data_IF_621040065836
#
_entry.id   IF_621040065836
#
_cell.length_a   1.000
_cell.length_b   1.000
_cell.length_c   1.000
_cell.angle_alpha   90.00
_cell.angle_beta   90.00
_cell.angle_gamma   90.00
#
_symmetry.space_group_name_H-M   'P 1'
#
loop_
_entity.id
_entity.type
_entity.pdbx_description
1 polymer ?
#
# COMPACT_ATOMS: atom_id res chain seq x y z
N UNK A 1 11.49 44.78 10.87
CA UNK A 1 11.85 43.97 12.31
C UNK A 1 9.98 43.23 11.69
N UNK A 2 10.23 41.21 11.24
CA UNK A 2 9.49 40.78 11.13
C UNK A 2 7.90 41.00 11.23
N UNK A 3 7.37 40.91 9.72
CA UNK A 3 6.23 39.78 8.83
C UNK A 3 4.91 39.90 9.79
N UNK A 4 4.25 40.59 8.95
CA UNK A 4 2.83 40.49 8.30
C UNK A 4 2.89 39.76 7.38
N UNK A 5 1.72 38.57 7.73
CA UNK A 5 0.97 37.80 6.43
C UNK A 5 -0.10 37.63 6.75
N UNK A 6 -1.15 37.80 7.21
CA UNK A 6 -2.67 37.71 6.84
C UNK A 6 -2.84 37.86 5.41
N UNK A 7 -3.29 36.37 4.90
CA UNK A 7 -3.64 35.84 3.60
C UNK A 7 -5.02 35.41 3.77
N UNK A 8 -6.39 35.76 3.10
CA UNK A 8 -6.10 36.54 2.17
C UNK A 8 -7.21 36.40 1.24
N UNK A 9 -8.69 36.52 1.54
CA UNK A 9 -9.60 35.93 0.68
C UNK A 9 -10.22 37.33 -0.13
N UNK A 10 -9.33 37.51 -0.96
CA UNK A 10 -10.06 38.22 -2.20
C UNK A 10 -11.30 37.81 -2.45
N UNK A 11 -12.35 38.63 -2.02
CA UNK A 11 -13.56 38.69 -2.95
C UNK A 11 -13.83 40.07 -3.61
N UNK A 12 -13.44 39.84 -4.72
CA UNK A 12 -13.30 40.44 -5.78
C UNK A 12 -15.32 40.80 -6.56
N UNK A 13 -15.63 41.88 -5.19
CA UNK A 13 -17.39 41.67 -5.72
C UNK A 13 -17.31 43.23 -6.77
N UNK A 14 -17.55 42.38 -8.23
CA UNK A 14 -17.97 42.84 -8.89
C UNK A 14 -19.50 43.20 -9.55
N UNK A 15 -19.88 44.39 -8.68
CA UNK A 15 -21.44 44.10 -9.40
C UNK A 15 -22.03 44.65 -10.77
N UNK A 16 -22.19 43.68 -11.72
CA UNK A 16 -23.22 44.04 -13.01
C UNK A 16 -23.27 43.32 -13.38
N UNK A 17 -24.91 43.26 -13.90
CA UNK A 17 -25.86 42.65 -13.61
C UNK A 17 -25.87 41.14 -14.38
N UNK A 18 -26.78 40.51 -13.60
CA UNK A 18 -27.31 38.85 -14.42
C UNK A 18 -25.98 37.76 -14.66
N UNK A 19 -26.21 37.06 -13.97
CA UNK A 19 -25.18 35.39 -13.98
C UNK A 19 -24.52 35.48 -13.23
N UNK A 20 -24.50 35.30 -11.78
CA UNK A 20 -23.29 34.39 -11.20
C UNK A 20 -23.37 33.05 -11.30
N UNK A 21 -22.59 32.45 -12.39
CA UNK A 21 -22.11 31.79 -11.85
C UNK A 21 -20.53 31.30 -11.24
N UNK A 22 -21.23 30.17 -9.68
CA UNK A 22 -20.49 30.06 -9.10
C UNK A 22 -19.66 29.15 -9.67
N UNK A 23 -18.24 29.37 -10.36
CA UNK A 23 -17.05 28.10 -10.71
C UNK A 23 -16.95 27.30 -9.53
N UNK A 24 -17.69 26.47 -8.81
CA UNK A 24 -16.97 25.56 -8.07
C UNK A 24 -15.41 25.28 -9.04
N UNK A 25 -14.42 25.53 -9.19
CA UNK A 25 -13.36 24.80 -8.87
C UNK A 25 -12.96 23.60 -8.11
N UNK A 26 -14.75 22.92 -8.08
CA UNK A 26 -13.85 21.38 -7.44
C UNK A 26 -13.16 20.53 -7.90
N UNK A 27 -11.79 20.76 -6.94
CA UNK A 27 -10.34 19.90 -7.35
C UNK A 27 -11.42 18.52 -6.49
N UNK A 28 -11.64 18.08 -7.61
CA UNK A 28 -12.14 16.66 -7.69
C UNK A 28 -11.06 15.79 -7.24
N UNK A 29 -10.52 15.71 -6.30
CA UNK A 29 -9.68 14.42 -5.35
C UNK A 29 -10.62 13.52 -5.40
N UNK A 30 -10.97 12.83 -6.51
CA UNK A 30 -11.61 11.68 -6.53
C UNK A 30 -10.49 10.31 -6.35
N UNK A 31 -10.42 10.02 -4.61
CA UNK A 31 -9.94 9.27 -4.79
C UNK A 31 -9.67 7.93 -5.54
N UNK A 32 -9.00 7.49 -6.41
CA UNK A 32 -9.32 6.01 -7.18
C UNK A 32 -8.14 5.28 -7.12
N UNK A 33 -8.30 4.40 -6.16
CA UNK A 33 -7.50 3.09 -5.84
C UNK A 33 -7.23 2.16 -6.91
N UNK A 34 -6.09 1.97 -7.15
CA UNK A 34 -5.87 1.12 -8.59
C UNK A 34 -6.27 0.08 -8.57
N UNK A 35 -6.96 -0.33 -9.15
CA UNK A 35 -7.14 -2.16 -9.24
C UNK A 35 -5.91 -2.47 -10.30
N UNK A 36 -5.93 -3.96 -10.57
CA UNK A 36 -4.92 -4.27 -11.64
C UNK A 36 -5.79 -4.13 -12.76
N UNK A 37 -5.16 -3.55 -13.95
CA UNK A 37 -6.22 -3.51 -15.11
C UNK A 37 -5.12 -3.15 -15.94
N UNK A 38 -4.02 -4.47 -16.38
CA UNK A 38 -3.24 -3.57 -17.99
C UNK A 38 -3.86 -3.54 -19.28
N UNK A 39 -4.05 -2.38 -19.84
CA UNK A 39 -4.24 -2.23 -20.96
C UNK A 39 -4.04 -3.24 -21.99
N UNK A 40 -5.00 -4.08 -23.05
CA UNK A 40 -4.15 -4.83 -24.23
C UNK A 40 -3.59 -3.45 -24.86
N UNK A 41 -2.51 -3.92 -25.55
CA UNK A 41 -1.56 -2.73 -26.36
C UNK A 41 -0.88 -1.82 -26.11
N UNK A 42 -0.77 -1.76 -24.58
CA UNK A 42 -0.12 -0.45 -24.08
C UNK A 42 0.95 -1.09 -23.37
N UNK A 43 1.92 -0.92 -23.60
CA UNK A 43 3.08 -1.29 -22.26
C UNK A 43 2.52 -0.56 -21.39
N UNK A 44 2.65 -0.74 -19.80
CA UNK A 44 2.24 -0.61 -18.75
C UNK A 44 3.48 0.52 -18.45
N UNK A 45 2.99 1.83 -18.17
CA UNK A 45 4.19 2.69 -17.66
C UNK A 45 4.65 2.53 -16.01
N UNK A 46 5.20 1.26 -15.66
CA UNK A 46 5.45 1.09 -14.43
C UNK A 46 5.97 -0.75 -14.73
N UNK A 47 6.01 -1.32 -13.68
CA UNK A 47 6.30 -2.69 -13.67
C UNK A 47 5.08 -4.08 -12.65
N UNK A 48 5.40 -4.73 -13.03
CA UNK A 48 4.56 -5.30 -12.11
C UNK A 48 5.05 -5.69 -10.83
N UNK A 49 4.20 -6.22 -9.88
CA UNK A 49 4.70 -6.61 -8.63
C UNK A 49 3.80 -7.83 -7.91
N UNK A 50 4.40 -8.83 -7.74
CA UNK A 50 3.26 -9.64 -6.89
C UNK A 50 3.63 -9.13 -5.40
N UNK A 51 2.24 -8.83 -4.87
CA UNK A 51 2.22 -9.06 -2.91
C UNK A 51 1.86 -10.07 -2.76
N UNK A 52 2.48 -10.26 -1.39
CA UNK A 52 2.06 -11.54 -0.67
C UNK A 52 1.73 -11.14 0.20
N UNK A 53 0.53 -11.11 1.07
CA UNK A 53 0.21 -10.49 2.64
C UNK A 53 0.10 -11.98 3.48
N UNK A 54 0.54 -11.96 4.72
CA UNK A 54 0.12 -13.18 5.58
C UNK A 54 -0.80 -12.61 6.76
N UNK A 55 -2.22 -12.76 6.72
CA UNK A 55 -2.95 -12.87 7.66
C UNK A 55 -2.42 -13.55 9.17
N UNK A 56 -2.43 -12.88 10.20
CA UNK A 56 -2.51 -13.38 11.38
C UNK A 56 -3.81 -14.59 11.94
N UNK A 57 -2.57 -15.87 12.48
CA UNK A 57 -3.16 -16.97 12.94
C UNK A 57 -4.18 -16.75 14.37
N UNK A 58 -4.67 -15.16 14.56
CA UNK A 58 -5.46 -14.84 16.01
C UNK A 58 -6.76 -14.84 15.38
N UNK A 59 -7.64 -15.61 16.46
CA UNK A 59 -8.78 -15.62 16.80
C UNK A 59 -9.50 -14.08 15.72
N UNK A 60 -10.13 -14.63 15.11
CA UNK A 60 -10.97 -13.10 14.92
C UNK A 60 -10.41 -12.44 13.20
N UNK A 61 -8.86 -12.94 12.92
CA UNK A 61 -7.68 -12.31 12.38
C UNK A 61 -7.83 -11.95 11.34
N UNK A 62 -9.51 -12.21 10.49
CA UNK A 62 -9.74 -12.05 9.14
C UNK A 62 -10.59 -11.18 8.83
N UNK A 63 -10.81 -10.80 7.37
CA UNK A 63 -11.74 -9.78 7.16
C UNK A 63 -12.55 -9.85 5.61
N UNK A 64 -13.62 -9.76 5.84
CA UNK A 64 -14.26 -9.69 4.04
C UNK A 64 -14.49 -8.25 3.72
N UNK A 65 -14.01 -7.31 4.46
CA UNK A 65 -13.92 -5.73 3.94
C UNK A 65 -12.84 -5.32 2.87
N UNK A 66 -13.02 -4.42 2.40
CA UNK A 66 -12.42 -3.97 1.34
C UNK A 66 -11.14 -3.57 1.97
N UNK A 67 -9.57 -4.52 1.37
CA UNK A 67 -8.23 -4.29 1.77
C UNK A 67 -7.40 -3.14 1.06
N UNK A 68 -6.71 -2.62 1.20
CA UNK A 68 -5.90 -1.41 0.58
C UNK A 68 -4.54 -1.67 0.67
N UNK A 69 -3.58 -1.68 -0.24
CA UNK A 69 -1.89 -1.00 0.25
C UNK A 69 -1.74 0.30 -0.14
N UNK A 70 -0.90 0.78 0.74
CA UNK A 70 -0.59 2.42 -0.13
C UNK A 70 1.04 2.26 0.33
N UNK A 71 1.98 2.59 -0.40
CA UNK A 71 3.17 2.45 -1.28
C UNK A 71 3.70 3.59 -1.02
N UNK A 72 5.32 3.54 -0.18
CA UNK A 72 5.38 5.10 -0.37
C UNK A 72 6.31 5.26 -0.73
N UNK A 73 7.44 6.14 -1.89
CA UNK A 73 8.45 6.03 -2.42
C UNK A 73 9.21 6.77 -1.86
N UNK A 74 11.03 6.83 -2.09
CA UNK A 74 12.03 7.90 -2.01
C UNK A 74 11.74 9.15 -2.48
N UNK A 75 11.38 8.87 -4.01
CA UNK A 75 11.66 10.12 -5.03
C UNK A 75 10.05 10.87 -4.89
N UNK A 76 10.16 12.43 -4.66
CA UNK A 76 9.20 13.48 -4.36
C UNK A 76 7.69 13.11 -3.64
N UNK A 77 8.65 12.32 -2.47
CA UNK A 77 7.78 11.65 -1.07
C UNK A 77 6.05 11.33 -1.99
N UNK A 78 6.39 10.53 -3.01
CA UNK A 78 5.13 10.09 -3.67
C UNK A 78 4.22 8.80 -2.62
N UNK A 79 3.22 8.44 -3.22
CA UNK A 79 2.62 7.29 -2.93
C UNK A 79 1.29 6.91 -3.92
N UNK A 80 1.45 5.41 -3.79
CA UNK A 80 0.33 4.98 -4.80
C UNK A 80 -0.59 4.08 -3.73
N UNK A 81 -1.91 3.98 -4.30
CA UNK A 81 -2.95 2.90 -3.02
C UNK A 81 -3.82 2.26 -4.03
N UNK A 82 -3.74 1.21 -3.66
CA UNK A 82 -4.39 -0.62 -4.76
C UNK A 82 -5.41 -1.01 -3.81
N UNK A 83 -6.44 -1.18 -4.38
CA UNK A 83 -7.55 -2.18 -3.60
C UNK A 83 -7.14 -3.23 -4.04
N UNK A 84 -6.62 -4.03 -2.96
CA UNK A 84 -6.69 -5.74 -2.85
C UNK A 84 -7.75 -6.23 -2.88
N UNK A 85 -8.22 -6.89 -4.46
CA UNK A 85 -9.28 -8.28 -4.23
C UNK A 85 -9.14 -9.31 -5.47
N UNK A 86 -8.90 -10.40 -5.27
CA UNK A 86 -9.03 -11.14 -6.30
C UNK A 86 -10.48 -12.26 -6.41
N UNK A 87 -11.23 -11.79 -7.54
CA UNK A 87 -12.22 -11.88 -7.81
C UNK A 87 -12.99 -12.94 -7.70
N UNK A 88 -13.84 -13.16 -7.01
CA UNK A 88 -14.17 -14.89 -6.69
C UNK A 88 -13.78 -15.96 -5.74
N UNK A 89 -12.75 -15.02 -5.44
CA UNK A 89 -11.51 -15.30 -4.09
C UNK A 89 -12.22 -14.49 -2.79
N UNK A 90 -11.81 -16.32 -1.36
CA UNK A 90 -11.83 -15.19 -0.24
C UNK A 90 -10.73 -15.31 0.31
N UNK A 91 -10.23 -13.40 0.37
CA UNK A 91 -8.86 -13.44 0.98
C UNK A 91 -8.93 -12.99 2.38
N UNK A 92 -7.71 -12.46 3.06
CA UNK A 92 -7.47 -12.32 3.97
C UNK A 92 -7.92 -13.41 5.25
N UNK A 93 -8.07 -14.22 4.79
CA UNK A 93 -8.51 -15.20 5.94
C UNK A 93 -7.94 -15.65 6.69
N UNK A 94 -7.88 -16.06 7.99
CA UNK A 94 -6.85 -16.31 9.66
C UNK A 94 -6.23 -17.32 9.06
N UNK A 95 -4.57 -16.71 9.38
CA UNK A 95 -3.43 -17.73 9.09
C UNK A 95 -3.20 -18.14 7.62
N UNK A 96 -4.29 -17.23 6.39
CA UNK A 96 -3.37 -17.65 5.45
C UNK A 96 -2.63 -16.67 4.49
N UNK A 97 -2.45 -16.96 3.32
CA UNK A 97 -1.38 -16.62 2.40
C UNK A 97 -2.82 -15.62 1.19
N UNK A 98 -3.00 -14.35 1.14
CA UNK A 98 -3.26 -13.96 -0.01
C UNK A 98 -2.36 -13.07 -0.98
N UNK A 99 -2.76 -13.93 -2.33
CA UNK A 99 -1.65 -12.97 -3.06
C UNK A 99 -1.98 -12.33 -4.36
N UNK A 100 -1.66 -11.04 -4.54
CA UNK A 100 -2.21 -9.67 -5.57
C UNK A 100 -0.92 -9.47 -6.45
N UNK A 101 -1.22 -9.11 -7.70
CA UNK A 101 -0.75 -8.10 -8.77
C UNK A 101 -0.57 -6.82 -8.72
N UNK A 102 -0.16 -6.08 -8.42
CA UNK A 102 -0.03 -4.59 -8.86
C UNK A 102 1.19 -4.16 -9.65
N UNK A 103 0.40 -2.78 -10.21
CA UNK A 103 1.77 -2.31 -11.16
C UNK A 103 2.31 -1.10 -10.25
N UNK A 104 3.53 -1.07 -10.06
CA UNK A 104 3.96 0.26 -9.29
C UNK A 104 4.80 1.18 -10.56
N UNK A 105 4.73 2.55 -10.34
CA UNK A 105 5.32 3.33 -11.38
C UNK A 105 7.03 3.68 -11.23
N UNK A 106 7.21 3.18 -9.47
CA UNK A 106 8.59 3.89 -9.41
C UNK A 106 8.85 2.48 -8.48
N UNK A 107 10.01 1.82 -7.76
CA UNK A 107 10.76 0.98 -7.33
C UNK A 107 11.77 1.29 -5.87
N UNK A 108 12.01 2.69 -5.82
CA UNK A 108 12.44 2.64 -4.86
C UNK A 108 11.40 3.41 -3.40
N UNK A 109 11.05 1.98 -3.29
CA UNK A 109 10.16 2.29 -2.03
C UNK A 109 10.61 2.32 -0.88
N UNK A 110 10.20 3.01 0.25
CA UNK A 110 10.41 3.41 1.16
C UNK A 110 9.49 2.82 2.72
N UNK A 111 8.56 3.03 2.49
CA UNK A 111 7.60 2.05 3.37
C UNK A 111 6.31 1.38 2.56
N UNK A 112 5.55 1.35 3.60
CA UNK A 112 4.32 0.50 2.94
C UNK A 112 3.14 0.66 4.13
N UNK A 113 1.91 1.22 3.65
CA UNK A 113 0.62 1.11 4.71
C UNK A 113 -0.13 0.10 4.49
N UNK A 114 -1.20 -0.39 5.25
CA UNK A 114 -2.52 -0.93 5.26
C UNK A 114 -3.45 -0.42 5.72
N UNK A 115 -4.80 -0.65 5.21
CA UNK A 115 -6.30 -0.28 6.15
C UNK A 115 -7.18 -0.81 5.05
N UNK A 116 -8.23 -1.28 5.58
CA UNK A 116 -9.15 -1.50 5.16
C UNK A 116 -10.38 -0.34 5.31
N UNK A 117 -11.46 -0.95 4.45
CA UNK A 117 -12.76 -0.10 4.44
C UNK A 117 -14.25 -0.70 4.82
N UNK A 118 -14.70 -0.30 5.56
CA UNK A 118 -15.88 -1.55 6.40
C UNK A 118 -17.05 -1.22 5.27
N UNK A 119 -17.72 -2.70 5.14
CA UNK A 119 -18.57 -3.08 4.36
C UNK A 119 -19.86 -2.82 5.20
N UNK A 120 -20.85 -4.07 4.77
CA UNK A 120 -22.25 -4.14 5.45
C UNK A 120 -21.84 -4.63 6.51
N UNK A 121 -20.74 -6.15 6.16
CA UNK A 121 -20.99 -7.13 7.41
C UNK A 121 -20.27 -6.88 8.93
N UNK A 122 -20.38 -7.78 9.63
CA UNK A 122 -20.27 -7.78 10.78
C UNK A 122 -18.75 -7.99 11.40
N UNK A 123 -18.41 -7.67 12.02
CA UNK A 123 -16.51 -8.15 12.49
C UNK A 123 -15.52 -8.31 11.72
N UNK A 124 -15.18 -6.92 10.97
CA UNK A 124 -14.51 -6.56 10.26
C UNK A 124 -12.70 -6.68 10.68
N UNK A 125 -12.62 -6.80 11.47
CA UNK A 125 -11.18 -6.73 12.25
C UNK A 125 -10.28 -7.59 10.94
N UNK A 126 -9.14 -6.79 10.75
CA UNK A 126 -7.70 -7.41 9.98
C UNK A 126 -6.78 -7.39 10.84
N UNK A 127 -5.95 -8.71 10.99
CA UNK A 127 -4.99 -8.93 11.71
C UNK A 127 -3.40 -9.36 10.58
N UNK A 128 -2.55 -8.92 10.21
CA UNK A 128 -1.63 -8.95 9.09
C UNK A 128 -0.11 -8.98 10.30
N UNK A 129 0.46 -10.06 9.54
CA UNK A 129 2.05 -10.50 9.71
C UNK A 129 2.90 -9.82 9.17
N UNK A 130 3.09 -9.93 7.90
CA UNK A 130 3.72 -9.33 7.23
C UNK A 130 3.46 -9.47 5.83
N UNK A 131 3.85 -8.57 4.92
CA UNK A 131 3.95 -8.03 3.19
C UNK A 131 4.74 -8.61 2.65
N UNK A 132 4.90 -9.26 1.66
CA UNK A 132 6.45 -9.23 0.76
C UNK A 132 5.87 -8.35 -0.75
N UNK A 133 6.74 -7.51 -0.92
CA UNK A 133 6.40 -7.35 -2.23
C UNK A 133 7.85 -7.92 -3.41
N UNK A 134 7.67 -8.48 -4.03
CA UNK A 134 8.47 -9.15 -5.67
C UNK A 134 8.19 -8.50 -7.10
N UNK A 135 9.21 -8.12 -7.42
CA UNK A 135 9.43 -8.24 -8.60
C UNK A 135 10.66 -8.76 -9.07
N UNK A 136 10.13 -9.80 -10.08
CA UNK A 136 10.85 -10.83 -10.41
C UNK A 136 11.79 -10.17 -11.97
N UNK A 137 11.23 -9.44 -12.83
CA UNK A 137 11.86 -8.71 -13.81
C UNK A 137 13.03 -8.05 -13.27
N UNK A 138 13.25 -7.29 -12.18
CA UNK A 138 14.03 -6.47 -10.86
C UNK A 138 14.67 -7.17 -9.94
N UNK A 139 14.24 -8.17 -9.91
CA UNK A 139 15.06 -9.14 -8.78
C UNK A 139 15.02 -7.92 -7.57
N UNK A 140 14.19 -7.51 -7.07
CA UNK A 140 13.48 -6.90 -5.86
C UNK A 140 12.70 -7.37 -5.42
N UNK A 141 13.00 -7.31 -3.53
CA UNK A 141 12.26 -7.84 -3.21
C UNK A 141 12.08 -6.72 -1.68
N UNK A 142 10.48 -6.53 -1.34
CA UNK A 142 10.52 -5.81 0.26
C UNK A 142 9.65 -6.52 1.24
N UNK A 143 10.02 -6.35 2.56
CA UNK A 143 9.23 -7.12 3.67
C UNK A 143 8.73 -6.17 4.17
N UNK A 144 7.51 -5.50 4.46
CA UNK A 144 7.11 -5.38 5.91
C UNK A 144 6.36 -5.73 6.83
N UNK A 145 6.93 -5.83 8.09
CA UNK A 145 6.38 -6.54 8.90
C UNK A 145 5.70 -5.87 9.75
N UNK A 146 4.08 -6.37 10.14
CA UNK A 146 3.15 -5.73 11.24
C UNK A 146 2.96 -6.22 12.38
N UNK A 147 2.53 -7.69 11.97
CA UNK A 147 1.98 -8.20 13.25
C UNK A 147 1.64 -7.39 14.44
N UNK A 148 0.03 -7.03 14.05
CA UNK A 148 -0.88 -6.25 14.62
C UNK A 148 -2.22 -6.08 13.58
N UNK A 149 -3.17 -5.59 14.18
CA UNK A 149 -4.15 -5.06 13.47
C UNK A 149 -4.30 -3.98 12.61
N UNK A 150 -4.78 -3.81 11.93
CA UNK A 150 -5.24 -3.05 10.73
C UNK A 150 -6.38 -1.79 10.76
N UNK A 151 -5.75 -0.52 11.11
CA UNK A 151 -7.04 0.35 11.46
C UNK A 151 -7.54 0.35 10.12
N UNK A 152 -8.69 1.16 10.34
CA UNK A 152 -9.74 1.52 9.17
C UNK A 152 -9.68 2.80 8.41
N UNK A 153 -8.36 3.57 8.70
CA UNK A 153 -7.93 4.96 8.73
C UNK A 153 -7.32 4.74 7.35
N UNK A 154 -7.65 5.67 6.37
CA UNK A 154 -6.35 5.89 4.97
C UNK A 154 -5.47 6.65 5.31
N UNK A 155 -5.27 7.56 6.28
CA UNK A 155 -3.90 8.87 6.83
C UNK A 155 -4.16 9.30 8.14
N UNK A 156 -3.54 8.82 8.60
CA UNK A 156 -2.55 7.66 8.90
C UNK A 156 -2.68 6.01 8.51
N UNK A 157 -2.32 5.14 7.32
CA UNK A 157 -2.37 3.93 7.03
C UNK A 157 -1.80 3.48 8.27
N UNK A 158 -2.09 2.17 8.75
CA UNK A 158 -1.39 1.36 9.50
C UNK A 158 0.04 0.77 8.50
N UNK A 159 1.14 1.68 9.55
CA UNK A 159 2.46 1.57 8.52
C UNK A 159 3.20 0.19 9.03
N UNK A 160 3.89 -0.76 8.09
CA UNK A 160 4.73 -1.24 8.65
C UNK A 160 5.60 -0.93 10.00
N UNK A 161 5.73 -1.83 10.71
CA UNK A 161 7.10 -1.73 12.01
C UNK A 161 8.28 -1.39 11.66
N UNK A 162 8.50 -2.55 10.82
CA UNK A 162 10.25 -2.77 9.93
C UNK A 162 9.38 -2.66 8.89
N UNK A 163 10.47 -2.22 7.49
CA UNK A 163 10.29 -2.84 6.29
C UNK A 163 12.14 -2.72 5.69
N UNK A 164 12.38 -4.14 5.07
CA UNK A 164 13.86 -3.96 4.66
C UNK A 164 13.75 -4.75 3.30
N UNK A 165 14.42 -4.16 2.69
CA UNK A 165 14.77 -4.80 1.44
C UNK A 165 15.81 -5.89 1.54
N UNK A 166 15.27 -6.92 0.85
CA UNK A 166 15.54 -8.43 1.29
C UNK A 166 16.50 -8.49 -0.46
N UNK A 167 17.49 -9.87 -0.07
CA UNK A 167 18.23 -10.07 -1.58
C UNK A 167 16.64 -10.74 -2.13
N UNK A 168 16.60 -10.98 -3.26
CA UNK A 168 15.85 -11.55 -4.17
C UNK A 168 15.29 -13.35 -4.06
N UNK A 169 16.72 -13.74 -4.06
CA UNK A 169 16.58 -15.38 -3.32
C UNK A 169 15.88 -15.67 -2.25
N UNK A 170 15.76 -14.96 -1.35
CA UNK A 170 15.29 -14.83 0.05
C UNK A 170 13.98 -15.15 0.22
N UNK A 171 12.85 -14.20 -0.79
CA UNK A 171 12.26 -14.32 -0.70
C UNK A 171 11.23 -15.17 -1.70
N UNK A 172 11.54 -15.79 -2.45
CA UNK A 172 11.35 -16.84 -3.46
C UNK A 172 11.56 -18.25 -2.75
N UNK A 173 12.77 -18.47 -1.89
CA UNK A 173 13.11 -19.71 -1.67
C UNK A 173 13.51 -18.98 0.05
N UNK A 174 12.18 -19.04 1.50
CA UNK A 174 12.45 -18.72 2.80
C UNK A 174 12.89 -19.79 3.46
N UNK A 175 13.78 -19.58 4.67
CA UNK A 175 13.97 -20.83 5.16
C UNK A 175 13.42 -21.05 6.03
N UNK A 176 13.13 -22.53 6.76
CA UNK A 176 12.17 -23.34 7.05
C UNK A 176 11.66 -22.40 8.16
N UNK A 177 10.17 -22.04 8.25
CA UNK A 177 9.26 -22.19 9.58
C UNK A 177 9.68 -22.50 10.89
N UNK A 178 10.40 -21.20 11.63
CA UNK A 178 11.21 -21.56 12.73
C UNK A 178 12.36 -21.02 12.73
N UNK A 179 13.23 -20.83 11.78
CA UNK A 179 14.34 -20.25 11.66
C UNK A 179 14.21 -18.85 12.33
N UNK A 180 15.51 -18.23 13.15
CA UNK A 180 14.98 -16.72 13.41
C UNK A 180 15.34 -15.87 12.54
N UNK A 181 14.66 -14.73 12.46
CA UNK A 181 14.45 -13.98 11.18
C UNK A 181 16.05 -13.49 11.49
N UNK A 182 16.89 -13.08 12.00
CA UNK A 182 18.21 -12.13 12.04
C UNK A 182 19.21 -13.47 11.44
N UNK A 183 19.00 -14.99 11.64
CA UNK A 183 20.00 -15.38 10.68
C UNK A 183 19.37 -15.82 8.86
N UNK A 184 17.99 -14.97 8.49
CA UNK A 184 18.40 -15.07 7.29
C UNK A 184 18.60 -13.97 6.77
N UNK A 185 18.61 -12.62 7.43
CA UNK A 185 19.54 -11.51 7.00
C UNK A 185 20.80 -11.70 6.80
N UNK A 186 21.65 -12.76 8.01
CA UNK A 186 22.75 -12.79 8.00
C UNK A 186 23.49 -14.16 7.31
N UNK A 187 23.22 -14.98 7.03
CA UNK A 187 23.35 -16.40 5.42
C UNK A 187 23.89 -15.60 4.21
N UNK A 188 23.26 -14.08 4.60
CA UNK A 188 23.84 -13.66 2.65
C UNK A 188 24.86 -13.17 2.93
N UNK A 189 25.36 -12.67 3.79
CA UNK A 189 26.36 -11.59 4.12
C UNK A 189 28.07 -12.12 3.89
N UNK A 190 28.34 -13.66 3.98
CA UNK A 190 29.15 -14.62 3.84
C UNK A 190 29.51 -15.46 2.64
N UNK A 191 29.51 -15.06 1.48
CA UNK A 191 30.16 -15.94 0.86
C UNK A 191 30.55 -15.20 -0.78
N UNK A 192 31.63 -14.22 -0.46
CA UNK A 192 32.77 -13.91 -1.13
C UNK A 192 34.40 -14.25 -0.78
N UNK A 193 34.77 -15.83 -1.04
CA UNK A 193 36.01 -15.86 -1.30
C UNK A 193 35.88 -16.67 -2.48
#
# INVERSE_FOLDING_TARGET
>A
NWFQMSSGLFVFIILFGGFCSIASASANNSFTSKRFSPKPGEPPNGSVWDVVIKTCDDQGAGTDAAAYLKVFYERDHASEIFQLDNPGKNDFERGERSHFKVILNQEDIINIGLFWWPGFTLNEEWCVDWVLLLNSNRDKCYEGIFHRWILHYKDPPTYAVKFHRLVFADCVNPAPEGSQRFHFLRLLGDNTS
#
